data_IF_533797782888
#
_entry.id   IF_533797782888
#
_cell.length_a   1.000
_cell.length_b   1.000
_cell.length_c   1.000
_cell.angle_alpha   90.00
_cell.angle_beta   90.00
_cell.angle_gamma   90.00
#
_symmetry.space_group_name_H-M   'P 1'
#
loop_
_entity.id
_entity.type
_entity.pdbx_description
1 polymer ?
#
# COMPACT_ATOMS: atom_id res chain seq x y z
N UNK A 1 -55.28 28.03 18.72
CA UNK A 1 -56.42 28.23 18.43
C UNK A 1 -56.86 27.75 16.99
N UNK A 2 -57.19 26.61 17.02
CA UNK A 2 -57.92 26.17 15.85
C UNK A 2 -57.59 25.43 14.99
N UNK A 3 -57.63 24.23 15.17
CA UNK A 3 -57.93 22.89 14.20
C UNK A 3 -58.52 22.86 12.91
N UNK A 4 -58.31 22.26 11.61
CA UNK A 4 -59.25 22.13 10.94
C UNK A 4 -58.73 20.55 10.41
N UNK A 5 -59.59 18.72 11.04
CA UNK A 5 -59.46 18.29 10.40
C UNK A 5 -60.61 18.37 9.44
N UNK A 6 -60.34 17.54 8.39
CA UNK A 6 -60.94 16.65 7.35
C UNK A 6 -61.00 15.06 6.79
N UNK A 7 -61.97 14.96 6.93
CA UNK A 7 -62.19 13.25 6.69
C UNK A 7 -62.82 12.92 5.34
N UNK A 8 -62.18 11.90 4.97
CA UNK A 8 -62.44 10.75 3.98
C UNK A 8 -63.61 10.64 2.53
N UNK A 9 -63.45 9.71 1.61
CA UNK A 9 -64.01 8.66 1.67
C UNK A 9 -62.71 7.34 1.37
N UNK A 10 -63.21 6.08 2.20
CA UNK A 10 -62.85 5.14 1.98
C UNK A 10 -63.16 4.09 0.93
N UNK A 11 -62.52 3.83 -0.18
CA UNK A 11 -63.19 2.78 -1.19
C UNK A 11 -62.27 1.80 -1.56
N UNK A 12 -62.47 0.26 -1.11
CA UNK A 12 -62.00 -0.64 -1.70
C UNK A 12 -61.06 -0.77 -2.63
N UNK A 13 -59.88 -1.99 -2.23
CA UNK A 13 -59.42 -3.05 -3.02
C UNK A 13 -58.63 -2.98 -4.05
N UNK A 14 -57.60 -3.75 -3.99
CA UNK A 14 -56.91 -5.11 -5.05
C UNK A 14 -55.34 -3.67 -5.49
N UNK A 15 -54.47 -4.11 -5.57
CA UNK A 15 -53.29 -3.89 -6.50
C UNK A 15 -51.84 -3.86 -5.89
N UNK A 16 -51.34 -4.92 -4.67
CA UNK A 16 -49.80 -4.60 -4.36
C UNK A 16 -49.05 -4.89 -5.51
N UNK A 17 -48.40 -4.00 -5.58
CA UNK A 17 -47.02 -4.23 -6.06
C UNK A 17 -46.37 -2.55 -6.00
N UNK A 18 -45.72 -2.38 -4.66
CA UNK A 18 -44.75 -1.77 -4.61
C UNK A 18 -43.42 -2.24 -4.72
N UNK A 19 -42.98 -1.49 -6.19
CA UNK A 19 -41.82 -1.75 -6.84
C UNK A 19 -40.81 -1.47 -5.36
N UNK A 20 -39.93 -2.36 -5.48
CA UNK A 20 -38.88 -2.09 -4.56
C UNK A 20 -38.08 -1.11 -4.60
N UNK A 21 -37.65 -0.38 -3.74
CA UNK A 21 -36.63 0.77 -4.00
C UNK A 21 -36.00 0.79 -2.64
N UNK A 22 -34.48 0.25 -3.28
CA UNK A 22 -33.60 -0.33 -2.55
C UNK A 22 -32.48 1.32 -2.26
N UNK A 23 -33.18 1.70 -1.11
CA UNK A 23 -32.38 2.99 -0.83
C UNK A 23 -30.91 2.78 -0.13
N UNK A 24 -30.26 2.56 -0.66
CA UNK A 24 -28.76 1.96 -0.28
C UNK A 24 -28.06 3.88 0.42
N UNK A 25 -28.56 3.80 1.69
CA UNK A 25 -27.95 4.71 2.64
C UNK A 25 -26.19 4.61 2.51
N UNK A 26 -25.52 5.21 1.56
CA UNK A 26 -24.07 5.47 2.23
C UNK A 26 -23.67 6.48 2.76
N UNK A 27 -23.62 6.36 4.18
CA UNK A 27 -22.93 7.07 5.41
C UNK A 27 -21.71 7.35 4.97
N UNK A 28 -20.93 8.10 4.27
CA UNK A 28 -19.84 8.83 4.11
C UNK A 28 -19.62 9.09 5.39
N UNK A 29 -18.69 7.89 6.34
CA UNK A 29 -18.02 8.24 7.39
C UNK A 29 -16.52 9.15 6.71
N UNK A 30 -16.48 10.07 6.73
CA UNK A 30 -15.19 11.02 6.57
C UNK A 30 -13.84 10.07 6.76
N UNK A 31 -13.37 9.01 6.62
CA UNK A 31 -11.69 8.64 7.17
C UNK A 31 -10.75 9.57 6.46
N UNK A 32 -10.53 10.05 7.34
CA UNK A 32 -9.13 11.34 6.88
C UNK A 32 -8.50 10.47 6.16
N UNK A 33 -7.90 11.61 5.03
CA UNK A 33 -7.19 10.76 4.09
C UNK A 33 -5.96 10.22 4.59
N UNK A 34 -5.81 8.66 5.00
CA UNK A 34 -4.45 8.01 5.04
C UNK A 34 -3.32 8.36 4.42
N UNK A 35 -2.55 9.44 5.09
CA UNK A 35 -1.34 10.19 4.47
C UNK A 35 -0.52 8.48 4.46
N UNK A 36 -0.71 8.09 2.90
CA UNK A 36 0.06 7.24 2.51
C UNK A 36 1.84 7.80 2.04
N UNK A 37 2.67 7.87 3.33
CA UNK A 37 4.08 8.01 3.50
C UNK A 37 4.69 7.77 2.63
N UNK A 38 4.97 7.84 1.04
CA UNK A 38 5.37 7.19 0.00
C UNK A 38 6.85 7.10 0.02
N UNK A 39 7.35 6.11 0.68
CA UNK A 39 8.63 5.52 1.01
C UNK A 39 9.07 5.16 -0.23
N UNK A 40 10.39 5.88 -0.84
CA UNK A 40 11.10 5.95 -2.12
C UNK A 40 12.49 4.94 -1.69
N UNK A 41 12.90 3.64 -2.72
CA UNK A 41 14.50 4.01 -2.84
C UNK A 41 15.04 4.50 -3.79
N UNK A 42 16.06 5.48 -3.62
CA UNK A 42 16.76 5.95 -4.90
C UNK A 42 17.79 5.24 -5.19
N UNK A 43 17.91 4.83 -6.51
CA UNK A 43 19.05 4.32 -7.29
C UNK A 43 19.63 4.82 -8.31
N UNK A 44 20.92 5.34 -8.05
CA UNK A 44 21.83 6.06 -8.80
C UNK A 44 22.93 5.43 -9.18
N UNK A 45 22.74 5.63 -10.58
CA UNK A 45 24.00 5.17 -11.72
C UNK A 45 24.20 5.56 -12.52
N UNK A 46 25.56 6.49 -11.84
CA UNK A 46 25.88 7.81 -12.75
C UNK A 46 25.19 8.56 -12.93
N UNK A 47 25.07 9.18 -13.76
CA UNK A 47 24.15 10.32 -13.81
C UNK A 47 22.60 10.32 -14.19
N UNK A 48 21.94 8.54 -14.27
CA UNK A 48 20.59 7.90 -14.00
C UNK A 48 20.24 8.19 -12.70
N UNK A 49 19.27 8.38 -12.38
CA UNK A 49 18.31 8.11 -11.10
C UNK A 49 16.91 7.72 -11.20
N UNK A 50 17.17 6.59 -10.90
CA UNK A 50 15.61 5.69 -10.39
C UNK A 50 14.97 6.02 -9.51
N UNK A 51 13.75 6.47 -8.90
CA UNK A 51 12.91 6.47 -7.67
C UNK A 51 11.76 5.14 -7.69
N UNK A 52 12.23 3.95 -7.01
CA UNK A 52 11.18 3.21 -6.70
C UNK A 52 10.33 2.95 -5.67
N UNK A 53 9.16 2.51 -5.65
CA UNK A 53 8.66 3.04 -4.59
C UNK A 53 8.64 1.71 -3.72
N UNK A 54 7.98 2.22 -2.48
CA UNK A 54 8.41 0.73 -1.42
C UNK A 54 6.85 -0.19 -1.52
N UNK A 55 6.17 0.34 -1.71
CA UNK A 55 4.67 -0.63 -2.34
C UNK A 55 5.16 -1.38 -3.34
N UNK A 56 5.99 -1.36 -4.23
CA UNK A 56 6.47 -1.40 -5.41
C UNK A 56 7.70 -2.63 -5.34
N UNK A 57 8.54 -2.60 -3.98
CA UNK A 57 9.42 -3.47 -3.83
C UNK A 57 8.79 -4.58 -2.53
N UNK A 58 7.63 -4.03 -2.08
CA UNK A 58 6.70 -5.05 -1.21
C UNK A 58 6.20 -5.99 -2.33
N UNK A 59 5.19 -5.55 -2.91
CA UNK A 59 4.93 -6.53 -3.94
C UNK A 59 5.45 -7.72 -4.87
N UNK A 60 7.18 -6.77 -4.74
CA UNK A 60 7.94 -7.79 -5.64
C UNK A 60 8.88 -9.13 -4.57
N UNK A 61 8.58 -8.76 -3.46
CA UNK A 61 9.59 -9.03 -2.14
C UNK A 61 8.51 -10.86 -2.10
N UNK A 62 9.30 -11.67 -3.05
CA UNK A 62 8.82 -13.28 -3.25
C UNK A 62 9.87 -14.28 -2.56
N UNK A 63 11.37 -13.58 -2.01
CA UNK A 63 12.52 -14.66 -1.96
C UNK A 63 11.97 -14.31 -0.05
N UNK A 64 11.92 -15.29 0.61
CA UNK A 64 11.91 -15.71 1.82
C UNK A 64 13.48 -16.70 2.51
N UNK A 65 14.13 -15.98 3.72
CA UNK A 65 15.40 -16.81 4.06
C UNK A 65 15.55 -16.53 5.77
N UNK A 66 16.11 -17.17 6.15
CA UNK A 66 16.50 -16.59 7.78
C UNK A 66 17.13 -16.60 8.31
N UNK A 67 17.57 -15.27 9.26
CA UNK A 67 18.67 -15.07 9.56
C UNK A 67 18.89 -14.60 10.80
N UNK A 68 20.29 -15.04 11.62
CA UNK A 68 20.40 -14.63 12.81
C UNK A 68 20.09 -13.29 13.20
N UNK A 69 19.19 -12.64 14.28
CA UNK A 69 19.64 -11.44 14.72
C UNK A 69 20.42 -11.65 16.01
N UNK A 70 21.64 -11.00 16.25
CA UNK A 70 22.59 -11.41 17.30
C UNK A 70 22.23 -10.28 18.34
N UNK A 71 21.41 -9.39 18.17
CA UNK A 71 20.23 -8.32 19.34
C UNK A 71 19.29 -8.87 19.81
N UNK A 72 18.77 -9.79 18.95
CA UNK A 72 17.14 -10.92 19.91
C UNK A 72 17.73 -11.99 20.24
N UNK A 73 19.05 -12.48 19.62
CA UNK A 73 19.55 -13.83 19.69
C UNK A 73 18.44 -15.09 19.17
N UNK A 74 17.92 -14.63 18.05
CA UNK A 74 17.08 -15.87 17.71
C UNK A 74 17.12 -15.63 16.21
N UNK A 75 16.83 -16.66 15.51
CA UNK A 75 17.14 -16.52 13.90
C UNK A 75 15.59 -15.60 13.63
N UNK A 76 15.36 -15.23 12.30
CA UNK A 76 14.01 -14.37 11.88
C UNK A 76 13.98 -14.49 10.73
N UNK A 77 12.83 -14.89 10.51
CA UNK A 77 12.73 -14.79 8.90
C UNK A 77 12.54 -13.62 8.45
N UNK A 78 13.41 -13.19 7.33
CA UNK A 78 13.18 -12.08 6.15
C UNK A 78 12.04 -12.16 4.87
N UNK A 79 11.72 -11.35 4.59
CA UNK A 79 11.35 -11.00 3.00
C UNK A 79 11.76 -10.38 2.17
N UNK A 80 11.86 -10.50 1.25
CA UNK A 80 13.08 -9.31 0.25
C UNK A 80 12.30 -9.94 -1.42
N UNK A 81 13.28 -8.99 -2.02
CA UNK A 81 13.67 -8.76 -3.40
C UNK A 81 15.37 -9.80 -3.46
N UNK A 82 15.30 -11.18 -4.30
CA UNK A 82 16.38 -11.22 -4.88
C UNK A 82 17.63 -10.24 -5.35
N UNK A 83 18.95 -9.96 -4.54
CA UNK A 83 18.99 -8.53 -4.65
C UNK A 83 20.45 -8.77 -5.84
N UNK A 84 20.81 -9.80 -6.55
CA UNK A 84 21.39 -10.22 -7.31
C UNK A 84 20.27 -9.75 -8.91
N UNK A 85 19.21 -10.18 -8.71
CA UNK A 85 18.34 -10.44 -10.01
C UNK A 85 17.78 -8.64 -10.31
N UNK A 86 17.73 -8.14 -8.50
CA UNK A 86 17.53 -6.75 -8.64
C UNK A 86 18.39 -5.44 -9.29
N UNK A 87 19.98 -5.88 -9.09
CA UNK A 87 20.57 -5.22 -9.46
C UNK A 87 20.92 -5.12 -11.45
N UNK A 88 20.50 -6.66 -11.73
CA UNK A 88 20.56 -6.71 -12.86
C UNK A 88 19.68 -6.04 -13.71
N UNK A 89 18.53 -6.09 -12.98
CA UNK A 89 17.35 -5.18 -13.87
C UNK A 89 17.58 -3.79 -13.98
N UNK A 90 17.95 -3.46 -12.86
CA UNK A 90 18.20 -1.67 -12.67
C UNK A 90 19.75 -1.01 -13.17
N UNK A 91 20.56 -2.00 -13.54
CA UNK A 91 21.96 -1.39 -13.75
C UNK A 91 22.53 -2.51 -14.45
N UNK A 92 21.89 -3.11 -15.11
CA UNK A 92 21.98 -4.02 -16.56
C UNK A 92 22.95 -4.93 -16.16
N UNK A 93 23.97 -4.85 -14.92
CA UNK A 93 24.89 -5.84 -14.46
C UNK A 93 24.82 -5.91 -13.17
N UNK A 94 25.43 -6.45 -12.54
CA UNK A 94 26.03 -6.39 -10.89
C UNK A 94 27.15 -5.23 -10.98
N UNK A 95 27.12 -4.13 -10.70
CA UNK A 95 27.80 -3.12 -10.26
C UNK A 95 29.30 -4.06 -9.32
N UNK A 96 30.55 -3.88 -9.87
CA UNK A 96 31.36 -4.31 -9.16
C UNK A 96 32.02 -3.40 -7.29
N UNK A 97 31.18 -2.28 -7.35
CA UNK A 97 30.89 -1.73 -6.03
C UNK A 97 29.82 -1.00 -5.61
N UNK A 98 29.12 -0.53 -4.41
CA UNK A 98 27.55 -0.47 -4.51
C UNK A 98 27.91 0.32 -3.02
N UNK A 99 27.31 1.30 -3.30
CA UNK A 99 27.28 2.35 -1.98
C UNK A 99 25.54 2.53 -1.66
N UNK A 100 25.34 2.43 0.00
CA UNK A 100 23.91 2.50 0.40
C UNK A 100 24.46 3.97 1.68
N UNK A 101 23.20 4.72 1.61
CA UNK A 101 22.94 5.82 2.24
C UNK A 101 21.72 5.87 3.11
N UNK A 102 21.36 5.56 3.96
CA UNK A 102 19.59 5.58 5.11
C UNK A 102 19.83 6.72 5.02
N UNK A 103 18.57 7.00 5.60
CA UNK A 103 17.41 8.27 5.96
C UNK A 103 17.95 9.05 7.15
N UNK A 104 19.18 8.19 8.11
CA UNK A 104 19.93 8.87 9.13
C UNK A 104 21.04 9.41 8.46
N UNK A 105 21.53 9.46 7.32
CA UNK A 105 22.72 10.10 6.80
C UNK A 105 23.96 8.17 7.01
N UNK A 106 23.22 7.49 7.41
CA UNK A 106 24.45 5.94 7.57
C UNK A 106 24.95 5.46 6.36
N UNK A 107 26.15 5.63 6.36
CA UNK A 107 26.61 4.88 4.94
C UNK A 107 27.34 3.43 4.78
N UNK A 108 27.05 3.29 3.73
CA UNK A 108 28.00 1.32 3.63
C UNK A 108 28.20 1.40 2.02
N UNK A 109 29.60 0.88 2.11
CA UNK A 109 29.89 0.35 0.56
C UNK A 109 30.39 -1.30 0.47
N UNK A 110 29.95 -1.75 -0.46
CA UNK A 110 29.97 -3.03 -0.64
C UNK A 110 31.51 -3.55 -1.92
N UNK A 111 32.15 -3.79 -1.61
CA UNK A 111 33.00 -4.15 -2.90
C UNK A 111 32.82 -5.44 -3.23
N UNK A 112 32.48 -5.95 -4.21
CA UNK A 112 31.99 -7.30 -4.58
C UNK A 112 33.49 -7.51 -6.00
N UNK A 113 34.60 -8.45 -5.01
CA UNK A 113 35.72 -8.39 -5.62
C UNK A 113 35.74 -9.82 -6.39
#
# INVERSE_FOLDING_TARGET
MNAVFSRLPMHWRCGALIKAGLVLVFTTVGGAPVSANAQTLTLINGESTQKIALGELLHQSDVTFTVFDPYQGRDVEMRGVAFRDFLIEHFGEIPPALHFTTWDDYEVSLGLG
#
